data_IF_734256373787
#
_entry.id   IF_734256373787
#
_cell.length_a   1.000
_cell.length_b   1.000
_cell.length_c   1.000
_cell.angle_alpha   90.00
_cell.angle_beta   90.00
_cell.angle_gamma   90.00
#
_symmetry.space_group_name_H-M   'P 1'
#
loop_
_entity.id
_entity.type
_entity.pdbx_description
1 polymer ?
#
# COMPACT_ATOMS: atom_id res chain seq x y z
N UNK A 1 23.42 3.52 -14.80
CA UNK A 1 22.69 2.55 -14.18
C UNK A 1 21.71 3.13 -13.65
N UNK A 2 20.39 3.00 -14.10
CA UNK A 2 18.74 3.13 -13.91
C UNK A 2 18.28 2.89 -12.04
N UNK A 3 18.40 3.66 -11.07
CA UNK A 3 18.30 3.30 -9.66
C UNK A 3 17.22 2.77 -9.38
N UNK A 4 16.31 2.42 -9.90
CA UNK A 4 15.23 1.10 -9.28
C UNK A 4 15.35 -0.13 -10.25
N UNK A 5 16.78 -0.33 -10.99
CA UNK A 5 17.01 -1.56 -10.89
C UNK A 5 17.67 -2.47 -9.72
N UNK A 6 18.10 -1.75 -8.79
CA UNK A 6 18.51 -2.64 -7.32
C UNK A 6 17.77 -3.56 -6.33
N UNK A 7 16.72 -2.94 -6.80
CA UNK A 7 15.03 -3.56 -6.09
C UNK A 7 14.77 -4.60 -6.88
N UNK A 8 14.68 -4.88 -8.41
CA UNK A 8 14.15 -6.04 -8.94
C UNK A 8 15.05 -7.04 -8.87
N UNK A 9 14.57 -8.33 -8.93
CA UNK A 9 14.84 -9.97 -8.66
C UNK A 9 14.57 -10.07 -10.21
N UNK A 10 14.88 -11.81 -10.49
CA UNK A 10 13.86 -12.59 -10.90
C UNK A 10 13.20 -13.32 -9.67
N UNK A 11 12.28 -13.49 -10.74
CA UNK A 11 10.67 -13.85 -9.41
C UNK A 11 11.09 -14.86 -9.00
N UNK A 12 10.64 -15.27 -7.65
CA UNK A 12 11.28 -16.41 -7.28
C UNK A 12 10.74 -17.79 -7.27
N UNK A 13 11.25 -18.97 -7.28
CA UNK A 13 10.57 -20.12 -7.71
C UNK A 13 9.24 -20.71 -7.35
N UNK A 14 9.10 -20.33 -5.84
CA UNK A 14 7.46 -20.24 -5.20
C UNK A 14 6.58 -19.32 -5.64
N UNK A 15 6.66 -18.12 -6.38
CA UNK A 15 6.00 -17.45 -6.38
C UNK A 15 5.85 -17.06 -8.11
N UNK A 16 6.20 -17.88 -8.86
CA UNK A 16 6.13 -17.53 -10.41
C UNK A 16 4.88 -17.24 -11.13
N UNK A 17 4.71 -16.28 -11.95
CA UNK A 17 3.15 -15.92 -12.67
C UNK A 17 3.18 -16.67 -13.67
N UNK A 18 1.63 -17.50 -14.04
CA UNK A 18 1.26 -18.16 -15.24
C UNK A 18 1.67 -16.61 -16.55
N UNK A 19 2.17 -16.69 -17.10
CA UNK A 19 2.84 -15.73 -18.58
C UNK A 19 1.81 -16.17 -19.07
N UNK A 20 1.16 -17.01 -19.72
CA UNK A 20 0.49 -17.27 -21.16
C UNK A 20 -1.09 -17.00 -20.70
N UNK A 21 -1.73 -17.16 -19.47
CA UNK A 21 -2.57 -16.81 -18.67
C UNK A 21 -2.67 -15.37 -18.89
N UNK A 22 -1.53 -15.04 -18.30
CA UNK A 22 -1.45 -13.16 -17.64
C UNK A 22 -1.00 -12.36 -19.17
N UNK A 23 -0.98 -12.98 -20.11
CA UNK A 23 -0.62 -12.72 -21.37
C UNK A 23 -1.91 -11.97 -22.55
N UNK A 24 -2.49 -13.33 -22.41
CA UNK A 24 -3.93 -13.36 -22.64
C UNK A 24 -4.80 -12.08 -22.36
N UNK A 25 -4.83 -12.53 -20.66
CA UNK A 25 -5.57 -11.76 -20.15
C UNK A 25 -4.99 -9.74 -20.56
N UNK A 26 -4.10 -9.72 -20.16
CA UNK A 26 -3.22 -8.48 -20.82
C UNK A 26 -3.49 -7.88 -22.12
N UNK A 27 -3.65 -8.87 -23.13
CA UNK A 27 -3.78 -8.10 -24.51
C UNK A 27 -5.32 -8.31 -24.59
N UNK A 28 -6.21 -8.63 -23.60
CA UNK A 28 -7.60 -8.58 -23.35
C UNK A 28 -8.39 -6.63 -23.21
N UNK A 29 -7.35 -6.77 -21.49
CA UNK A 29 -7.52 -5.63 -21.69
C UNK A 29 -7.41 -4.37 -22.15
N UNK A 30 -5.42 -4.64 -22.09
CA UNK A 30 -5.29 -3.49 -22.89
C UNK A 30 -5.86 -3.10 -24.28
N UNK A 31 -6.52 -4.42 -25.02
CA UNK A 31 -6.77 -4.01 -26.20
C UNK A 31 -5.66 -3.79 -27.63
N UNK A 32 -4.37 -4.82 -26.92
CA UNK A 32 -3.31 -4.35 -27.76
C UNK A 32 -2.73 -5.56 -28.13
N UNK A 33 -1.99 -6.02 -29.19
CA UNK A 33 -1.03 -6.69 -29.36
C UNK A 33 0.52 -6.26 -29.40
N UNK A 34 1.39 -7.22 -28.39
CA UNK A 34 2.44 -6.81 -27.90
C UNK A 34 2.90 -8.22 -28.19
N UNK A 35 4.27 -8.27 -28.82
CA UNK A 35 4.90 -9.80 -28.96
C UNK A 35 5.48 -10.54 -27.21
N UNK A 36 6.51 -9.40 -26.35
CA UNK A 36 6.52 -10.00 -25.24
C UNK A 36 6.09 -9.48 -23.80
N UNK A 37 6.65 -10.09 -23.05
CA UNK A 37 6.44 -9.82 -21.95
C UNK A 37 7.45 -9.71 -20.68
N UNK A 38 7.89 -9.03 -20.50
CA UNK A 38 9.08 -9.40 -19.14
C UNK A 38 8.53 -8.95 -17.76
N UNK A 39 8.95 -9.93 -16.83
CA UNK A 39 8.58 -9.92 -15.82
C UNK A 39 9.31 -9.92 -14.54
N UNK A 40 9.96 -9.62 -13.62
CA UNK A 40 10.60 -8.97 -12.61
C UNK A 40 9.98 -9.36 -10.91
N UNK A 41 10.47 -9.22 -10.30
CA UNK A 41 9.83 -9.43 -8.82
C UNK A 41 10.68 -8.06 -7.80
N UNK A 42 9.77 -7.07 -7.23
CA UNK A 42 10.12 -5.92 -6.66
C UNK A 42 11.04 -7.05 -4.82
N UNK A 43 12.16 -6.87 -4.64
CA UNK A 43 13.04 -7.83 -3.50
C UNK A 43 12.39 -7.47 -2.40
N UNK A 44 11.58 -6.20 -2.25
CA UNK A 44 10.83 -5.82 -0.95
C UNK A 44 9.56 -5.85 -0.86
N UNK A 45 8.91 -5.50 0.43
CA UNK A 45 7.35 -5.61 0.39
C UNK A 45 7.17 -7.18 0.90
N UNK A 46 7.00 -7.51 2.55
CA UNK A 46 6.85 -9.14 2.59
C UNK A 46 4.86 -9.05 2.66
N UNK A 47 4.43 -7.56 2.62
CA UNK A 47 2.90 -7.84 2.75
C UNK A 47 1.94 -8.35 1.54
N UNK A 48 2.70 -7.60 0.34
CA UNK A 48 1.97 -8.48 -1.10
C UNK A 48 2.88 -8.52 -1.71
N UNK A 49 3.21 -9.53 -2.53
CA UNK A 49 3.73 -9.81 -3.66
C UNK A 49 3.72 -8.76 -4.63
N UNK A 50 4.85 -7.90 -5.45
CA UNK A 50 4.67 -7.01 -6.27
C UNK A 50 5.84 -7.31 -7.46
N UNK A 51 4.72 -7.24 -8.49
CA UNK A 51 5.93 -7.58 -9.89
C UNK A 51 6.06 -6.17 -10.79
N UNK A 52 7.04 -5.99 -11.29
CA UNK A 52 6.92 -5.10 -12.47
C UNK A 52 6.83 -6.14 -13.50
N UNK A 53 5.76 -5.33 -14.56
CA UNK A 53 5.48 -6.30 -15.98
C UNK A 53 5.68 -4.89 -16.85
N UNK A 54 6.45 -5.18 -18.02
CA UNK A 54 7.23 -4.97 -19.33
C UNK A 54 6.57 -5.32 -19.94
N UNK A 55 5.72 -4.43 -20.86
CA UNK A 55 5.41 -4.62 -22.28
C UNK A 55 5.80 -3.60 -23.00
N UNK A 56 6.57 -3.88 -24.58
CA UNK A 56 7.51 -3.68 -25.28
C UNK A 56 8.50 -2.40 -24.17
N UNK A 57 7.78 -1.16 -24.15
CA UNK A 57 8.69 -0.19 -23.58
C UNK A 57 7.93 0.35 -22.58
N UNK A 58 6.70 0.13 -22.22
CA UNK A 58 5.88 0.42 -21.22
C UNK A 58 6.07 -0.62 -19.94
N UNK A 59 6.04 0.29 -18.78
CA UNK A 59 6.36 -0.21 -17.64
C UNK A 59 4.94 -0.20 -16.54
N UNK A 60 4.53 -1.57 -15.99
CA UNK A 60 3.37 -1.58 -15.17
C UNK A 60 3.61 -2.27 -13.91
N UNK A 61 3.21 -2.42 -12.88
CA UNK A 61 3.54 -2.70 -11.71
C UNK A 61 2.00 -3.56 -11.09
N UNK A 62 2.22 -4.82 -11.13
CA UNK A 62 1.21 -6.10 -10.87
C UNK A 62 1.20 -6.03 -9.36
N UNK A 63 0.07 -6.32 -8.66
CA UNK A 63 -0.16 -6.31 -6.89
C UNK A 63 -0.74 -7.51 -6.50
N UNK A 64 -0.19 -8.91 -6.24
CA UNK A 64 -1.08 -9.43 -5.69
C UNK A 64 -0.92 -10.03 -4.32
N UNK A 65 -1.66 -10.64 -3.12
CA UNK A 65 -1.45 -11.22 -2.15
C UNK A 65 -0.78 -12.10 -2.29
N UNK A 66 0.21 -12.59 -1.06
CA UNK A 66 1.10 -13.45 -0.40
C UNK A 66 0.08 -14.77 -1.03
N UNK A 67 0.93 -15.44 -1.36
CA UNK A 67 1.20 -16.98 -1.16
C UNK A 67 0.46 -17.89 0.22
N UNK A 68 -0.56 -18.62 -0.06
CA UNK A 68 -0.55 -19.42 1.53
C UNK A 68 -2.32 -18.77 2.38
N UNK A 69 -2.07 -19.05 3.52
CA UNK A 69 -3.66 -18.56 4.18
C UNK A 69 -3.42 -17.01 4.91
N UNK A 70 -4.28 -16.10 4.45
CA UNK A 70 -4.46 -14.98 4.44
C UNK A 70 -5.42 -14.72 5.62
N UNK A 71 -5.22 -13.82 6.56
CA UNK A 71 -6.30 -13.37 7.50
C UNK A 71 -7.14 -12.21 6.66
N UNK A 72 -8.68 -12.80 7.30
CA UNK A 72 -9.65 -12.42 6.35
C UNK A 72 -9.79 -10.52 6.43
N UNK A 73 -9.80 -10.07 5.47
CA UNK A 73 -9.94 -8.68 5.46
C UNK A 73 -8.82 -8.09 5.27
N UNK A 74 -7.31 -8.88 5.39
CA UNK A 74 -6.03 -8.27 4.71
C UNK A 74 -5.94 -8.41 3.13
N UNK A 75 -4.77 -8.12 2.98
CA UNK A 75 -4.31 -8.14 1.44
C UNK A 75 -6.13 -8.19 0.33
N UNK A 76 -6.51 -7.30 0.26
CA UNK A 76 -7.56 -7.01 -0.18
C UNK A 76 -7.48 -5.40 -1.35
N UNK A 77 -7.27 -6.38 -2.80
CA UNK A 77 -6.65 -6.01 -3.64
C UNK A 77 -7.63 -5.21 -4.09
N UNK A 78 -9.14 -5.65 -4.33
CA UNK A 78 -10.43 -4.56 -5.00
C UNK A 78 -10.04 -3.65 -4.16
N UNK A 79 -9.77 -3.57 -3.11
CA UNK A 79 -10.12 -2.21 -1.89
C UNK A 79 -8.88 -1.74 -2.07
N UNK A 80 -7.57 -2.22 -2.55
CA UNK A 80 -6.33 -1.58 -2.90
C UNK A 80 -6.59 -0.72 -4.26
N UNK A 81 -7.54 -1.21 -5.38
CA UNK A 81 -7.49 -0.56 -6.44
C UNK A 81 -8.68 0.41 -6.61
N UNK A 82 -9.55 -0.02 -5.86
CA UNK A 82 -10.78 1.34 -5.46
C UNK A 82 -10.43 2.61 -5.00
N UNK A 83 -9.15 2.35 -3.98
CA UNK A 83 -8.75 3.65 -2.76
C UNK A 83 -7.61 4.29 -3.73
N UNK A 84 -6.69 3.94 -4.69
CA UNK A 84 -6.05 4.20 -5.62
C UNK A 84 -6.43 4.70 -6.93
N UNK A 85 -7.61 3.95 -7.54
CA UNK A 85 -7.89 4.81 -8.76
C UNK A 85 -8.69 5.95 -8.36
N UNK A 86 -9.21 6.08 -7.19
CA UNK A 86 -10.40 7.08 -6.88
C UNK A 86 -8.85 8.24 -6.06
N UNK A 87 -8.62 7.98 -5.36
CA UNK A 87 -7.65 9.11 -5.28
C UNK A 87 -6.69 9.61 -5.42
N UNK A 88 -6.30 9.11 -6.50
CA UNK A 88 -5.50 9.62 -7.78
C UNK A 88 -5.95 10.77 -8.58
N UNK A 89 -7.24 11.34 -8.45
CA UNK A 89 -7.92 12.19 -9.31
C UNK A 89 -7.74 13.50 -8.85
N UNK A 90 -7.44 13.52 -7.44
CA UNK A 90 -6.99 14.74 -6.52
C UNK A 90 -6.02 14.42 -5.75
N UNK A 91 -5.04 13.24 -5.35
CA UNK A 91 -3.80 12.87 -5.01
C UNK A 91 -3.61 12.45 -6.22
N UNK A 92 -2.09 13.46 -6.81
CA UNK A 92 -1.85 12.42 -7.95
C UNK A 92 -0.23 12.12 -7.45
N UNK A 93 0.02 12.06 -6.77
CA UNK A 93 1.09 11.61 -5.58
C UNK A 93 1.09 9.69 -5.94
N UNK A 94 -0.53 9.60 -5.57
CA UNK A 94 -1.06 7.85 -5.30
C UNK A 94 -0.62 7.63 -6.61
N UNK A 95 -0.36 6.10 -6.99
CA UNK A 95 -0.14 5.48 -8.12
C UNK A 95 -1.15 5.03 -9.23
N UNK A 96 -1.52 5.78 -9.83
CA UNK A 96 -3.09 4.98 -10.40
C UNK A 96 -3.48 3.96 -10.76
N UNK A 97 -3.81 2.94 -9.94
CA UNK A 97 -4.91 1.73 -10.51
C UNK A 97 -5.49 1.88 -11.70
N UNK A 98 -5.11 0.87 -12.80
CA UNK A 98 -5.30 0.54 -13.89
C UNK A 98 -6.32 0.00 -14.44
N UNK A 99 -6.50 -1.35 -14.03
CA UNK A 99 -7.01 -2.48 -13.85
C UNK A 99 -6.88 -3.07 -12.78
N UNK A 100 -8.05 -3.86 -12.13
CA UNK A 100 -8.55 -4.71 -11.10
C UNK A 100 -9.05 -6.35 -11.99
N UNK A 101 -8.35 -7.27 -11.52
CA UNK A 101 -8.59 -8.79 -12.12
C UNK A 101 -9.40 -9.99 -10.92
N UNK A 102 -10.28 -9.96 -10.93
CA UNK A 102 -10.98 -11.10 -9.89
C UNK A 102 -10.93 -12.19 -10.39
N UNK A 103 -10.81 -12.79 -11.56
CA UNK A 103 -10.44 -14.07 -12.12
C UNK A 103 -9.17 -14.81 -11.61
N UNK A 104 -9.33 -15.59 -10.52
CA UNK A 104 -7.95 -16.00 -10.29
C UNK A 104 -7.59 -17.35 -11.44
N UNK A 105 -8.41 -17.53 -12.18
CA UNK A 105 -8.05 -18.35 -12.92
C UNK A 105 -6.74 -17.73 -13.94
N UNK A 106 -6.35 -16.72 -13.79
CA UNK A 106 -5.82 -15.83 -14.43
C UNK A 106 -4.08 -16.42 -14.02
N UNK A 107 -3.74 -16.02 -12.69
CA UNK A 107 -2.72 -15.98 -12.00
C UNK A 107 -2.54 -16.45 -10.43
N UNK A 108 -3.66 -17.31 -10.28
CA UNK A 108 -3.72 -18.42 -8.68
C UNK A 108 -4.41 -16.93 -8.22
N UNK A 109 -4.68 -15.85 -8.13
CA UNK A 109 -5.26 -14.85 -7.29
C UNK A 109 -5.64 -13.90 -7.81
N UNK A 110 -6.79 -12.73 -6.95
CA UNK A 110 -7.14 -11.63 -7.69
C UNK A 110 -5.44 -10.69 -7.25
N UNK A 111 -5.83 -9.75 -8.72
CA UNK A 111 -4.66 -9.01 -8.66
C UNK A 111 -5.00 -7.58 -9.26
N UNK A 112 -3.91 -6.70 -9.08
CA UNK A 112 -4.56 -5.31 -9.73
C UNK A 112 -3.32 -4.92 -10.36
N UNK A 113 -3.39 -3.79 -11.61
CA UNK A 113 -2.20 -3.41 -12.09
C UNK A 113 -2.33 -2.01 -11.70
N UNK A 114 -1.52 -1.02 -11.50
CA UNK A 114 -1.14 0.47 -11.20
C UNK A 114 0.41 0.63 -12.01
N UNK A 115 0.25 1.83 -12.51
CA UNK A 115 1.30 2.16 -12.79
C UNK A 115 2.75 2.18 -12.59
N UNK A 116 3.87 2.15 -13.01
CA UNK A 116 5.35 2.50 -12.51
C UNK A 116 5.25 3.71 -12.31
N UNK A 117 5.26 3.84 -10.74
CA UNK A 117 6.78 5.19 -10.50
C UNK A 117 8.04 5.18 -10.47
N UNK A 118 8.57 5.66 -11.09
CA UNK A 118 10.35 5.99 -10.68
C UNK A 118 10.88 7.13 -10.05
N UNK A 119 11.54 6.50 -9.13
CA UNK A 119 12.38 7.59 -7.52
C UNK A 119 12.91 6.44 -7.23
N UNK A 120 13.63 6.66 -5.64
CA UNK A 120 14.27 6.44 -4.92
C UNK A 120 13.31 6.15 -4.05
N UNK A 121 13.79 4.57 -3.65
CA UNK A 121 13.04 3.88 -2.55
C UNK A 121 14.19 4.08 -1.14
N UNK A 122 13.74 5.42 -0.10
CA UNK A 122 14.91 5.33 1.12
C UNK A 122 14.07 4.19 2.32
N UNK A 123 15.05 3.12 2.35
CA UNK A 123 15.12 2.12 3.17
C UNK A 123 15.73 2.15 4.72
N UNK A 124 16.98 2.22 4.53
CA UNK A 124 18.22 1.91 5.74
C UNK A 124 18.83 3.11 5.53
N UNK A 125 19.00 3.64 4.25
CA UNK A 125 20.37 4.70 4.24
C UNK A 125 19.10 5.53 3.33
N UNK A 126 19.77 6.62 3.32
CA UNK A 126 19.74 7.51 2.73
C UNK A 126 20.74 8.35 1.34
N UNK A 127 19.71 8.81 0.37
CA UNK A 127 21.08 8.76 -0.77
C UNK A 127 21.70 9.57 -0.64
N UNK A 128 23.30 9.78 -1.09
CA UNK A 128 24.16 10.62 -1.20
C UNK A 128 23.92 12.24 -0.72
N UNK A 129 23.18 12.14 -2.09
CA UNK A 129 22.75 13.40 -2.60
C UNK A 129 21.94 14.28 -1.83
N UNK A 130 21.00 13.62 -1.11
CA UNK A 130 19.88 13.70 0.14
C UNK A 130 20.81 14.26 1.57
N UNK A 131 22.21 13.44 2.03
CA UNK A 131 23.17 13.44 3.04
C UNK A 131 23.61 15.03 2.75
N UNK A 132 24.13 15.19 1.84
CA UNK A 132 25.22 16.56 1.65
C UNK A 132 25.05 17.45 2.38
N UNK A 133 23.58 17.83 2.51
CA UNK A 133 23.56 19.03 3.29
C UNK A 133 22.23 19.04 4.15
N UNK A 134 22.50 20.30 5.07
CA UNK A 134 21.18 19.68 6.47
C UNK A 134 20.16 20.21 5.79
N UNK A 135 20.18 21.37 4.69
CA UNK A 135 19.04 21.73 3.58
C UNK A 135 18.00 21.01 3.37
N UNK A 136 18.71 20.14 2.25
CA UNK A 136 18.31 18.42 1.44
C UNK A 136 17.46 18.24 2.45
N UNK A 137 18.26 17.48 3.67
CA UNK A 137 17.21 16.75 5.05
C UNK A 137 16.18 17.64 5.48
N UNK A 138 16.11 18.56 5.68
CA UNK A 138 15.04 19.77 6.20
C UNK A 138 13.96 19.62 5.14
N UNK A 139 14.40 20.31 3.56
CA UNK A 139 13.09 20.46 2.33
C UNK A 139 12.58 18.70 2.96
N UNK A 140 13.39 17.75 2.73
CA UNK A 140 12.67 16.43 2.05
C UNK A 140 12.05 16.06 3.54
N UNK A 141 12.14 16.25 5.02
CA UNK A 141 10.85 15.99 6.18
C UNK A 141 10.04 17.12 5.53
N UNK A 142 10.42 18.67 5.57
CA UNK A 142 8.84 19.34 5.40
C UNK A 142 8.07 18.63 4.41
N UNK A 143 8.52 17.83 3.08
CA UNK A 143 8.30 17.47 2.03
C UNK A 143 7.34 16.85 2.60
N UNK A 144 7.71 15.43 3.33
CA UNK A 144 6.67 14.39 3.90
C UNK A 144 5.58 15.21 4.68
N UNK A 145 5.77 15.30 5.32
CA UNK A 145 4.79 16.39 6.14
C UNK A 145 3.89 17.47 5.36
N UNK A 146 3.81 17.68 4.03
CA UNK A 146 2.97 18.55 3.29
C UNK A 146 2.36 17.52 2.07
N UNK A 147 2.81 16.60 1.82
CA UNK A 147 2.45 15.22 1.05
C UNK A 147 1.51 14.33 2.38
N UNK A 148 1.90 14.43 3.68
CA UNK A 148 0.82 14.10 4.25
C UNK A 148 -0.68 14.44 4.42
N UNK A 149 0.02 15.86 4.76
CA UNK A 149 -1.44 17.40 4.59
C UNK A 149 -2.21 17.34 3.62
N UNK A 150 -1.58 17.14 2.05
CA UNK A 150 -2.07 17.08 0.87
C UNK A 150 -3.33 15.61 0.67
N UNK A 151 -2.31 14.95 1.05
CA UNK A 151 -3.60 13.65 1.29
C UNK A 151 -5.05 14.15 2.09
N UNK A 152 -4.20 14.41 3.40
CA UNK A 152 -5.52 14.59 4.38
C UNK A 152 -6.55 15.68 3.61
N UNK A 153 -6.05 16.19 2.45
CA UNK A 153 -7.48 17.60 2.14
C UNK A 153 -8.08 16.88 1.46
N UNK A 154 -8.02 15.33 0.61
CA UNK A 154 -8.51 14.98 -0.13
C UNK A 154 -9.95 14.64 0.43
N UNK A 155 -11.15 15.08 -0.58
CA UNK A 155 -12.72 15.17 -0.01
C UNK A 155 -13.16 13.16 0.14
N UNK A 156 -13.06 12.39 1.18
CA UNK A 156 -13.55 11.05 0.48
C UNK A 156 -15.17 10.94 -0.28
N UNK A 157 -16.03 11.90 -0.10
CA UNK A 157 -17.17 11.76 -0.45
C UNK A 157 -16.92 12.44 -2.38
N UNK A 158 -16.68 13.59 -2.40
CA UNK A 158 -15.79 13.97 -3.82
C UNK A 158 -14.96 12.75 -4.83
N UNK A 159 -14.50 12.22 -4.06
CA UNK A 159 -13.83 10.68 -4.79
C UNK A 159 -14.37 9.52 -4.77
N UNK A 160 -15.39 9.61 -4.40
CA UNK A 160 -16.55 8.30 -3.75
C UNK A 160 -16.11 7.50 -3.21
N UNK A 161 -15.37 7.96 -2.09
CA UNK A 161 -14.29 6.81 -0.67
C UNK A 161 -15.55 6.98 0.08
N UNK A 162 -16.56 8.06 0.24
CA UNK A 162 -17.61 8.00 1.08
C UNK A 162 -17.56 6.90 2.24
N UNK A 163 -17.96 5.96 1.73
CA UNK A 163 -18.21 4.41 1.86
C UNK A 163 -17.33 3.46 2.46
N UNK A 164 -15.69 4.19 2.27
CA UNK A 164 -14.47 3.68 2.89
C UNK A 164 -14.21 3.04 4.02
N UNK A 165 -14.91 3.83 5.14
CA UNK A 165 -14.76 3.50 6.49
C UNK A 165 -16.10 4.01 7.17
N UNK A 166 -16.27 4.19 8.75
CA UNK A 166 -17.04 4.64 9.68
C UNK A 166 -16.32 5.43 10.20
N UNK A 167 -15.87 6.93 10.27
CA UNK A 167 -15.27 8.10 10.73
C UNK A 167 -16.35 8.50 12.31
N UNK A 168 -17.60 7.76 12.40
CA UNK A 168 -17.93 8.21 14.07
C UNK A 168 -17.06 6.93 15.00
N UNK A 169 -16.89 7.56 15.98
CA UNK A 169 -16.17 6.96 17.07
C UNK A 169 -14.83 6.01 16.44
N UNK A 170 -13.98 6.01 15.60
CA UNK A 170 -12.74 5.98 15.06
C UNK A 170 -11.96 5.40 16.14
N UNK A 171 -11.49 6.64 16.31
CA UNK A 171 -10.77 6.40 17.61
C UNK A 171 -10.83 5.53 18.96
N UNK A 172 -12.19 5.50 19.52
CA UNK A 172 -12.86 4.63 20.36
C UNK A 172 -12.67 3.36 19.19
N UNK A 173 -12.90 2.76 18.72
CA UNK A 173 -12.56 1.63 17.59
C UNK A 173 -11.10 0.95 17.63
N UNK A 174 -10.44 1.90 17.19
CA UNK A 174 -9.02 1.74 17.52
C UNK A 174 -8.72 1.02 18.34
N UNK A 175 -8.69 2.21 19.77
CA UNK A 175 -8.27 1.43 21.08
C UNK A 175 -8.71 0.14 21.42
N UNK A 176 -10.13 0.28 21.72
CA UNK A 176 -10.70 -1.48 21.69
C UNK A 176 -10.26 -2.14 21.17
N UNK A 177 -9.97 -2.25 19.56
CA UNK A 177 -9.37 -3.21 19.05
C UNK A 177 -7.72 -3.31 18.92
N UNK A 178 -7.31 -2.27 19.82
CA UNK A 178 -6.07 -2.73 20.48
C UNK A 178 -5.49 -3.47 21.68
N UNK A 179 -6.57 -3.00 22.09
CA UNK A 179 -6.87 -4.05 23.54
C UNK A 179 -7.41 -5.32 23.66
N UNK A 180 -8.04 -5.35 22.64
CA UNK A 180 -8.07 -7.12 22.31
C UNK A 180 -7.10 -8.08 22.18
N UNK A 181 -6.25 -7.33 20.83
CA UNK A 181 -5.07 -7.77 20.36
C UNK A 181 -4.19 -7.66 21.80
N UNK A 182 -3.90 -7.25 22.27
CA UNK A 182 -3.21 -7.09 23.33
C UNK A 182 -3.36 -8.07 24.47
N UNK A 183 -4.56 -8.33 24.57
CA UNK A 183 -4.92 -9.20 25.77
C UNK A 183 -4.90 -10.52 25.48
N UNK A 184 -4.43 -10.77 24.14
CA UNK A 184 -4.57 -12.18 23.73
C UNK A 184 -2.84 -12.56 23.06
N UNK A 185 -2.08 -11.05 22.86
CA UNK A 185 -0.78 -11.23 22.45
C UNK A 185 -0.19 -11.90 23.69
N UNK A 186 -0.10 -11.60 25.17
CA UNK A 186 0.59 -12.28 26.24
C UNK A 186 -0.10 -12.68 27.44
N UNK A 187 0.60 -13.21 28.34
CA UNK A 187 0.01 -13.58 29.63
C UNK A 187 0.60 -12.82 30.90
N UNK A 188 1.78 -12.56 30.96
CA UNK A 188 2.32 -11.47 31.63
C UNK A 188 1.70 -10.85 32.70
N UNK A 189 1.45 -10.95 33.65
CA UNK A 189 0.20 -10.56 35.25
C UNK A 189 0.73 -8.76 34.66
N UNK A 190 1.73 -8.98 34.92
CA UNK A 190 2.72 -7.04 35.72
C UNK A 190 2.55 -6.32 34.07
N UNK A 191 2.62 -7.22 32.96
CA UNK A 191 2.79 -6.09 31.42
C UNK A 191 1.35 -5.93 31.51
N UNK A 192 0.61 -6.97 31.65
CA UNK A 192 -1.27 -6.66 31.62
C UNK A 192 -1.78 -5.50 32.39
N UNK A 193 -1.28 -5.39 33.78
CA UNK A 193 -1.66 -4.33 34.50
C UNK A 193 -1.19 -2.93 34.05
N UNK A 194 0.19 -2.53 33.81
CA UNK A 194 0.58 -1.67 33.03
C UNK A 194 -0.18 -0.87 32.11
N UNK A 195 -0.37 -2.26 31.02
CA UNK A 195 -1.28 -1.85 29.71
C UNK A 195 -2.86 -1.37 30.27
N UNK A 196 -3.37 -1.89 30.82
CA UNK A 196 -4.59 -1.43 31.35
C UNK A 196 -4.92 -0.15 31.76
N UNK A 197 -3.93 0.39 32.87
CA UNK A 197 -3.42 1.66 33.09
C UNK A 197 -3.66 2.45 31.94
N UNK A 198 -2.87 1.86 31.00
CA UNK A 198 -2.77 3.17 29.81
C UNK A 198 -3.94 3.00 29.21
N UNK A 199 -4.58 2.36 28.85
CA UNK A 199 -6.11 1.97 27.91
C UNK A 199 -7.38 2.73 29.05
N UNK A 200 -7.10 2.59 29.72
CA UNK A 200 -7.75 3.88 31.00
C UNK A 200 -8.04 4.72 30.89
N UNK A 201 -6.61 5.56 31.09
CA UNK A 201 -6.13 7.03 30.83
C UNK A 201 -6.54 7.36 29.31
N UNK A 202 -6.07 6.40 27.89
CA UNK A 202 -6.34 7.05 26.97
C UNK A 202 -8.00 6.79 26.68
N UNK A 203 -8.86 6.21 27.55
CA UNK A 203 -10.05 6.30 27.42
C UNK A 203 -10.35 7.49 27.67
N UNK A 204 -10.42 7.98 28.93
CA UNK A 204 -10.17 8.97 29.82
C UNK A 204 -10.18 10.56 29.11
N UNK A 205 -9.40 10.62 27.97
CA UNK A 205 -8.24 11.40 27.16
C UNK A 205 -8.72 11.13 25.63
N UNK A 206 -9.83 10.50 25.05
CA UNK A 206 -10.10 10.56 23.69
C UNK A 206 -10.31 11.71 23.21
N UNK A 207 -9.66 12.21 22.02
CA UNK A 207 -9.52 13.55 21.47
C UNK A 207 -11.12 13.86 20.77
N UNK A 208 -11.42 15.10 21.17
CA UNK A 208 -12.38 14.89 19.95
C UNK A 208 -12.65 15.18 18.62
N UNK A 209 -13.04 14.46 17.38
CA UNK A 209 -12.33 14.31 16.02
C UNK A 209 -12.53 15.76 15.63
N UNK A 210 -11.66 16.26 14.73
CA UNK A 210 -11.94 17.66 14.27
C UNK A 210 -12.31 17.81 13.00
N UNK A 211 -11.92 16.59 12.50
CA UNK A 211 -12.67 16.14 10.82
C UNK A 211 -12.56 15.10 10.54
N UNK A 212 -13.43 14.48 9.25
CA UNK A 212 -13.24 13.28 8.64
C UNK A 212 -12.22 13.49 7.33
N UNK A 213 -11.29 12.49 7.38
CA UNK A 213 -10.29 12.39 6.65
C UNK A 213 -9.66 11.09 5.85
N UNK A 214 -9.19 11.15 4.73
CA UNK A 214 -8.37 9.63 4.54
C UNK A 214 -7.06 9.37 5.44
N UNK A 215 -6.63 8.64 5.69
CA UNK A 215 -5.93 8.22 6.72
C UNK A 215 -5.19 7.26 6.13
N UNK A 216 -4.01 6.77 5.59
CA UNK A 216 -2.63 6.31 5.20
C UNK A 216 -2.46 4.77 6.32
N UNK A 217 -2.34 5.16 7.31
CA UNK A 217 -2.48 4.10 8.60
C UNK A 217 -0.61 3.80 8.32
N UNK A 218 0.51 4.14 7.61
CA UNK A 218 1.34 3.97 7.12
C UNK A 218 2.56 4.60 6.53
N UNK A 219 2.22 6.18 7.03
CA UNK A 219 3.01 7.10 5.73
C UNK A 219 4.12 6.96 6.83
N UNK A 220 5.50 6.70 5.68
CA UNK A 220 6.98 6.64 5.37
C UNK A 220 7.47 6.90 4.99
#
# INVERSE_FOLDING_TARGET
MNVNEQELIEIRQDEQLDLNNLRSYLKDILNMQFKDIETLQFSGGHANLTYLIKIDDIEYVLRRPPLGPIAPSSHDMFREHTVQSKINTMFSLAPKSLYFCDDERVIGSKFHIIERRNGFVIRKKMEPFITQSRENIRKLSFRIIDVLADLHKVDSELVGLGNLGRPEGFVKRQLDGWEIRWKKSTDNKKIKAKFDKLINFLRLNLPEPQATTILHNDFK
#
